data_IF_924715583837
#
_entry.id   IF_924715583837
#
_cell.length_a   1.000
_cell.length_b   1.000
_cell.length_c   1.000
_cell.angle_alpha   90.00
_cell.angle_beta   90.00
_cell.angle_gamma   90.00
#
_symmetry.space_group_name_H-M   'P 1'
#
loop_
_entity.id
_entity.type
_entity.pdbx_description
1 polymer ?
#
# COMPACT_ATOMS: atom_id res chain seq x y z
N UNK A 1 7.45 14.31 22.98
CA UNK A 1 6.99 13.92 22.75
C UNK A 1 6.19 13.44 21.29
N UNK A 2 5.81 12.03 21.32
CA UNK A 2 5.43 11.90 20.03
C UNK A 2 4.61 12.06 19.32
N UNK A 3 4.55 12.88 18.19
CA UNK A 3 3.60 13.37 17.45
C UNK A 3 2.66 11.91 16.58
N UNK A 4 1.73 12.37 15.86
CA UNK A 4 0.42 11.67 15.25
C UNK A 4 1.39 11.15 14.23
N UNK A 5 1.89 12.14 13.32
CA UNK A 5 3.30 11.60 12.34
C UNK A 5 4.21 10.49 12.95
N UNK A 6 4.92 11.03 14.11
CA UNK A 6 6.08 9.58 14.18
C UNK A 6 4.92 8.68 14.55
N UNK A 7 4.10 8.36 15.41
CA UNK A 7 3.18 7.08 15.56
C UNK A 7 3.22 6.16 14.46
N UNK A 8 2.63 6.91 13.32
CA UNK A 8 1.87 6.50 12.18
C UNK A 8 3.25 5.92 11.30
N UNK A 9 4.33 6.81 11.28
CA UNK A 9 5.83 5.74 10.51
C UNK A 9 6.02 4.97 11.15
N UNK A 10 5.90 4.93 12.34
CA UNK A 10 6.71 3.82 13.46
C UNK A 10 5.78 2.10 12.85
N UNK A 11 4.27 2.59 12.72
CA UNK A 11 3.68 1.35 12.54
C UNK A 11 3.61 1.33 11.25
N UNK A 12 3.46 1.86 10.24
CA UNK A 12 3.81 1.41 9.55
C UNK A 12 5.01 0.89 8.39
N UNK A 13 6.21 1.36 9.18
CA UNK A 13 7.46 0.45 9.68
C UNK A 13 7.55 -1.00 9.75
N UNK A 14 6.78 -1.10 10.54
CA UNK A 14 6.58 -2.77 11.54
C UNK A 14 4.87 -3.28 10.74
N UNK A 15 4.35 -2.62 10.01
CA UNK A 15 2.96 -3.51 8.82
C UNK A 15 4.39 -4.33 7.88
N UNK A 16 3.90 -5.55 7.37
CA UNK A 16 4.36 -6.37 6.77
C UNK A 16 4.61 -5.69 5.30
N UNK A 17 5.54 -6.73 4.10
CA UNK A 17 5.55 -6.31 3.08
C UNK A 17 4.54 -6.78 2.06
N UNK A 18 4.87 -6.71 1.11
CA UNK A 18 3.48 -6.59 -0.38
C UNK A 18 2.86 -8.36 -0.07
N UNK A 19 1.76 -8.52 -0.01
CA UNK A 19 0.70 -9.64 0.19
C UNK A 19 0.17 -9.97 -1.21
N UNK A 20 -0.19 -10.58 -1.73
CA UNK A 20 -1.07 -11.14 -2.93
C UNK A 20 -2.21 -12.61 -2.61
N UNK A 21 -2.86 -12.25 -1.42
CA UNK A 21 -3.84 -13.66 -1.02
C UNK A 21 -4.85 -13.80 -1.88
N UNK A 22 -5.04 -15.43 -2.71
CA UNK A 22 -6.26 -15.44 -3.90
C UNK A 22 -7.66 -15.21 -2.36
N UNK A 23 -7.58 -15.47 -1.23
CA UNK A 23 -8.85 -15.60 -0.01
C UNK A 23 -9.10 -14.19 0.23
N UNK A 24 -7.82 -13.12 -0.08
CA UNK A 24 -7.97 -11.72 0.59
C UNK A 24 -9.33 -10.56 -0.46
N UNK A 25 -9.98 -10.55 0.03
CA UNK A 25 -11.10 -9.13 -0.43
C UNK A 25 -10.46 -8.31 -1.35
N UNK A 26 -9.58 -7.73 -0.42
CA UNK A 26 -8.67 -6.59 -0.84
C UNK A 26 -7.75 -6.98 -1.47
N UNK A 27 -7.65 -7.95 -2.19
CA UNK A 27 -7.10 -8.32 -3.10
C UNK A 27 -5.11 -7.79 -2.54
N UNK A 28 -4.04 -7.64 -3.83
CA UNK A 28 -2.37 -7.16 -3.61
C UNK A 28 -2.85 -6.18 -2.37
N UNK A 29 -1.94 -6.05 -1.19
CA UNK A 29 -1.84 -5.08 -0.58
C UNK A 29 -0.45 -5.02 0.08
N UNK A 30 -0.12 -3.98 0.61
CA UNK A 30 1.67 -3.87 0.94
C UNK A 30 1.32 -2.39 1.65
N UNK A 31 2.39 -2.68 2.79
CA UNK A 31 2.39 -1.72 4.10
C UNK A 31 0.99 -1.14 4.52
N UNK A 32 -0.09 -2.62 4.44
CA UNK A 32 -1.55 -2.24 5.22
C UNK A 32 -2.18 -1.43 4.01
N UNK A 33 -1.79 -0.70 2.95
CA UNK A 33 -2.46 -0.46 1.95
C UNK A 33 -2.85 -1.55 0.36
N UNK A 34 -4.47 -1.45 0.44
CA UNK A 34 -4.45 -2.24 -0.73
C UNK A 34 -4.75 -1.80 -2.11
N UNK A 35 -4.51 -2.80 -3.30
CA UNK A 35 -4.60 -2.31 -4.87
C UNK A 35 -6.03 -1.28 -4.82
N UNK A 36 -7.19 -2.05 -4.13
CA UNK A 36 -8.36 -1.35 -4.49
C UNK A 36 -8.32 0.47 -3.85
N UNK A 37 -7.90 0.25 -2.91
CA UNK A 37 -7.93 1.80 -2.25
C UNK A 37 -6.97 2.38 -2.66
N UNK A 38 -5.86 1.98 -3.84
CA UNK A 38 -5.19 2.99 -4.53
C UNK A 38 -6.22 2.74 -5.73
N UNK A 39 -6.61 1.98 -6.23
CA UNK A 39 -7.71 2.39 -7.70
C UNK A 39 -8.67 3.31 -7.41
N UNK A 40 -9.16 3.56 -5.88
CA UNK A 40 -10.02 4.33 -5.47
C UNK A 40 -9.33 5.88 -6.02
N UNK A 41 -8.23 6.35 -5.69
CA UNK A 41 -7.50 7.26 -5.01
C UNK A 41 -6.79 7.60 -6.74
N UNK A 42 -6.61 7.04 -7.85
CA UNK A 42 -5.77 6.64 -9.04
C UNK A 42 -4.38 7.03 -8.49
N UNK A 43 -3.96 6.12 -8.02
CA UNK A 43 -2.45 6.06 -7.50
C UNK A 43 -1.61 5.10 -8.29
N UNK A 44 -1.50 5.91 -9.68
CA UNK A 44 -0.80 5.32 -11.01
C UNK A 44 1.01 5.78 -10.53
N UNK A 45 1.56 4.74 -9.87
CA UNK A 45 3.25 5.07 -9.47
C UNK A 45 4.34 5.02 -10.50
N UNK A 46 3.91 4.11 -11.25
CA UNK A 46 5.10 3.92 -12.20
C UNK A 46 4.96 4.61 -13.90
N UNK A 47 3.28 5.50 -13.65
CA UNK A 47 2.74 6.56 -14.86
C UNK A 47 2.57 5.74 -15.90
N UNK A 48 1.86 4.38 -15.97
CA UNK A 48 1.82 3.81 -17.33
C UNK A 48 -0.14 4.05 -17.81
N UNK A 49 -0.31 4.33 -16.84
CA UNK A 49 -1.77 5.07 -16.74
C UNK A 49 -2.72 3.42 -16.37
N UNK A 50 -2.44 2.01 -15.95
CA UNK A 50 -2.68 1.39 -14.57
C UNK A 50 -2.58 1.38 -13.40
N UNK A 51 -3.59 1.17 -12.85
CA UNK A 51 -3.10 0.84 -10.81
C UNK A 51 -3.01 -0.84 -11.23
N UNK A 52 -2.21 -0.67 -11.07
CA UNK A 52 -2.29 -2.34 -10.69
C UNK A 52 -1.38 -3.40 -9.53
N UNK A 53 -0.62 -4.44 -10.04
CA UNK A 53 -0.19 -5.17 -8.98
C UNK A 53 1.52 -4.10 -8.78
N UNK A 54 1.99 -4.02 -9.52
CA UNK A 54 3.47 -3.26 -10.27
C UNK A 54 3.42 -1.99 -9.05
N UNK A 55 2.36 -0.97 -9.32
CA UNK A 55 1.87 -0.07 -7.95
C UNK A 55 1.97 -0.45 -7.12
N UNK A 56 1.47 -1.36 -6.71
CA UNK A 56 1.16 -1.66 -5.02
C UNK A 56 2.43 -2.66 -4.41
N UNK A 57 3.59 -2.68 -5.53
CA UNK A 57 4.71 -3.18 -4.68
C UNK A 57 5.87 -2.34 -4.90
N UNK A 58 5.80 -1.15 -5.44
CA UNK A 58 6.38 0.17 -5.63
C UNK A 58 6.10 0.91 -4.35
N UNK A 59 5.49 0.67 -3.09
CA UNK A 59 4.74 1.51 -1.76
C UNK A 59 5.85 1.07 -1.54
N UNK A 60 6.55 2.49 -0.43
CA UNK A 60 7.70 2.34 0.14
C UNK A 60 7.17 3.01 1.78
N UNK A 61 7.57 2.35 3.13
CA UNK A 61 7.22 3.63 4.07
C UNK A 61 7.92 4.45 4.44
#
# INVERSE_FOLDING_TARGET
MHSVESIAADIVRREGGFVNDPDDPGGATNHGVTIHTMRRLGMDLNGDGIVDTVDVRGLTP
#
